data_IF_969728528431
#
_entry.id   IF_969728528431
#
_cell.length_a   1.000
_cell.length_b   1.000
_cell.length_c   1.000
_cell.angle_alpha   90.00
_cell.angle_beta   90.00
_cell.angle_gamma   90.00
#
_symmetry.space_group_name_H-M   'P 1'
#
loop_
_entity.id
_entity.type
_entity.pdbx_description
1 polymer ?
#
# COMPACT_ATOMS: atom_id res chain seq x y z
N UNK A 1 -28.29 -33.59 -2.46
CA UNK A 1 -27.46 -34.83 -1.76
C UNK A 1 -26.46 -34.76 -2.59
N UNK A 2 -25.02 -34.99 -2.47
CA UNK A 2 -24.06 -35.12 -3.43
C UNK A 2 -24.00 -36.44 -3.84
N UNK A 3 -24.26 -36.92 -5.42
CA UNK A 3 -24.21 -38.35 -5.83
C UNK A 3 -22.91 -39.01 -5.49
N UNK A 4 -23.12 -40.59 -5.14
CA UNK A 4 -21.92 -41.10 -4.72
C UNK A 4 -21.08 -41.43 -5.48
N UNK A 5 -21.70 -41.59 -7.17
CA UNK A 5 -20.75 -41.58 -8.36
C UNK A 5 -19.79 -40.31 -8.16
N UNK A 6 -19.37 -39.38 -7.49
CA UNK A 6 -18.81 -38.17 -7.65
C UNK A 6 -17.28 -38.41 -7.09
N UNK A 7 -17.55 -39.89 -5.77
CA UNK A 7 -16.93 -40.11 -5.19
C UNK A 7 -17.00 -38.88 -3.49
N UNK A 8 -17.17 -37.42 -4.37
CA UNK A 8 -16.48 -36.91 -2.77
C UNK A 8 -17.80 -37.25 -1.55
N UNK A 9 -17.20 -36.35 -0.60
CA UNK A 9 -18.08 -36.83 1.03
C UNK A 9 -18.40 -35.69 1.28
N UNK A 10 -19.48 -35.34 2.12
CA UNK A 10 -20.29 -34.37 2.99
C UNK A 10 -19.03 -33.96 3.88
N UNK A 11 -18.99 -32.33 4.14
CA UNK A 11 -18.14 -31.65 4.72
C UNK A 11 -16.79 -31.73 4.13
N UNK A 12 -16.26 -32.34 3.48
CA UNK A 12 -14.96 -32.68 2.71
C UNK A 12 -14.96 -31.09 1.73
N UNK A 13 -13.70 -31.03 1.50
CA UNK A 13 -13.46 -29.59 0.48
C UNK A 13 -12.19 -30.51 -0.36
N UNK A 14 -13.00 -30.36 -1.80
CA UNK A 14 -12.23 -30.84 -2.99
C UNK A 14 -11.49 -29.56 -4.01
N UNK A 15 -10.15 -29.63 -4.45
CA UNK A 15 -10.07 -28.46 -5.20
C UNK A 15 -9.45 -29.50 -6.50
N UNK A 16 -9.55 -28.93 -7.67
CA UNK A 16 -9.57 -29.59 -8.66
C UNK A 16 -7.96 -29.19 -9.28
N UNK A 17 -7.56 -30.26 -9.70
CA UNK A 17 -5.81 -30.42 -9.61
C UNK A 17 -5.30 -30.06 -11.40
N UNK A 18 -5.42 -28.74 -11.72
CA UNK A 18 -5.05 -28.56 -13.30
C UNK A 18 -3.56 -29.23 -13.74
N UNK A 19 -3.92 -29.79 -14.82
CA UNK A 19 -2.41 -29.73 -15.68
C UNK A 19 -2.34 -28.50 -16.25
N UNK A 20 -0.79 -28.12 -17.30
CA UNK A 20 -0.81 -27.64 -18.14
C UNK A 20 -1.37 -27.97 -19.32
N UNK A 21 -2.06 -26.55 -19.61
CA UNK A 21 -3.01 -27.07 -20.91
C UNK A 21 -4.69 -26.70 -21.12
N UNK A 22 -5.06 -27.32 -19.27
CA UNK A 22 -6.78 -27.40 -19.55
C UNK A 22 -7.15 -26.13 -18.79
N UNK A 23 -8.68 -25.57 -18.67
CA UNK A 23 -9.49 -25.23 -18.38
C UNK A 23 -8.73 -24.79 -16.26
N UNK A 24 -8.72 -23.45 -15.86
CA UNK A 24 -8.26 -23.30 -14.58
C UNK A 24 -9.40 -22.71 -13.39
N UNK A 25 -9.22 -24.53 -12.96
CA UNK A 25 -10.40 -24.15 -11.87
C UNK A 25 -10.05 -23.80 -10.66
N UNK A 26 -9.85 -22.90 -10.29
CA UNK A 26 -9.14 -21.77 -9.02
C UNK A 26 -9.56 -21.81 -7.51
N UNK A 27 -10.87 -22.64 -7.75
CA UNK A 27 -11.22 -22.95 -6.22
C UNK A 27 -11.56 -24.04 -5.55
N UNK A 28 -12.50 -24.33 -4.82
CA UNK A 28 -12.87 -25.63 -4.02
C UNK A 28 -14.39 -26.40 -4.47
N UNK A 29 -14.89 -27.30 -4.38
CA UNK A 29 -16.22 -27.88 -4.24
C UNK A 29 -15.64 -27.70 -2.42
N UNK A 30 -17.31 -27.59 -2.02
CA UNK A 30 -17.47 -28.05 -0.14
C UNK A 30 -19.10 -28.36 -0.49
N UNK A 31 -19.93 -29.70 -0.11
CA UNK A 31 -21.26 -29.98 -0.05
C UNK A 31 -22.12 -29.77 -1.36
N UNK A 32 -20.84 -30.05 -2.46
CA UNK A 32 -21.56 -30.29 -3.70
C UNK A 32 -21.84 -28.44 -3.91
N UNK A 33 -21.20 -27.94 -3.82
CA UNK A 33 -20.98 -25.86 -4.11
C UNK A 33 -19.84 -25.72 -5.00
N UNK A 34 -19.17 -25.32 -5.84
CA UNK A 34 -17.85 -24.89 -5.88
C UNK A 34 -17.52 -23.60 -5.52
N UNK A 35 -16.89 -22.65 -5.00
CA UNK A 35 -16.51 -21.75 -4.63
C UNK A 35 -15.16 -20.89 -5.20
N UNK A 36 -14.88 -19.89 -5.74
CA UNK A 36 -13.47 -19.18 -5.77
C UNK A 36 -12.92 -18.88 -4.75
N UNK A 37 -12.91 -19.18 -3.70
CA UNK A 37 -12.38 -18.77 -2.30
C UNK A 37 -13.04 -18.97 -0.81
N UNK A 38 -12.44 -19.03 0.02
CA UNK A 38 -12.81 -19.30 1.58
C UNK A 38 -13.54 -18.28 2.10
N UNK A 39 -13.63 -17.05 1.71
CA UNK A 39 -14.27 -15.63 2.00
C UNK A 39 -15.52 -15.60 0.69
N UNK A 40 -15.43 -16.27 -0.09
CA UNK A 40 -16.60 -16.08 -1.08
C UNK A 40 -18.11 -16.61 -0.58
N UNK A 41 -18.54 -16.60 0.19
CA UNK A 41 -19.91 -16.81 0.23
C UNK A 41 -20.97 -16.92 -0.84
N UNK A 42 -20.63 -16.96 -1.97
CA UNK A 42 -21.52 -17.21 -3.36
C UNK A 42 -20.67 -18.32 -4.08
N UNK A 43 -21.50 -19.70 -4.23
CA UNK A 43 -21.16 -20.17 -5.16
C UNK A 43 -21.06 -20.16 -6.55
N UNK A 44 -20.38 -19.81 -7.21
CA UNK A 44 -20.33 -20.34 -8.34
C UNK A 44 -20.45 -21.89 -9.38
N UNK A 45 -20.26 -22.23 -8.75
CA UNK A 45 -20.69 -23.49 -9.58
C UNK A 45 -21.74 -24.93 -8.38
N UNK A 46 -21.96 -25.45 -9.10
CA UNK A 46 -23.05 -27.01 -8.65
C UNK A 46 -22.78 -27.85 -9.07
N UNK A 47 -23.15 -29.13 -8.32
CA UNK A 47 -23.26 -30.41 -8.43
C UNK A 47 -24.97 -30.28 -8.64
N UNK A 48 -25.36 -31.30 -9.86
CA UNK A 48 -26.46 -32.38 -9.99
C UNK A 48 -26.41 -33.70 -10.34
N UNK A 49 -26.40 -33.89 -9.47
CA UNK A 49 -26.01 -35.54 -9.66
C UNK A 49 -24.50 -35.82 -9.76
N UNK A 50 -23.94 -36.12 -11.12
CA UNK A 50 -22.59 -36.16 -11.26
C UNK A 50 -22.20 -35.05 -12.22
N UNK A 51 -23.11 -33.60 -12.81
CA UNK A 51 -22.63 -32.50 -13.80
C UNK A 51 -22.76 -31.74 -12.74
N UNK A 52 -21.23 -30.92 -13.17
CA UNK A 52 -20.86 -30.09 -13.03
C UNK A 52 -21.32 -28.51 -13.34
N UNK A 53 -22.07 -27.85 -12.89
CA UNK A 53 -22.26 -26.92 -13.80
C UNK A 53 -21.49 -25.93 -13.22
N UNK A 54 -21.20 -24.88 -13.90
CA UNK A 54 -20.66 -23.70 -13.50
C UNK A 54 -20.62 -22.49 -14.14
N UNK A 55 -20.80 -21.23 -13.80
CA UNK A 55 -21.78 -19.98 -13.48
C UNK A 55 -20.77 -19.23 -13.68
N UNK A 56 -19.50 -19.73 -13.82
CA UNK A 56 -17.95 -18.03 -14.43
C UNK A 56 -18.83 -17.42 -15.68
N UNK A 57 -18.65 -16.31 -15.85
CA UNK A 57 -18.88 -15.38 -16.94
C UNK A 57 -17.08 -14.73 -17.36
N UNK A 58 -17.11 -15.21 -18.66
CA UNK A 58 -15.44 -14.68 -19.17
C UNK A 58 -15.76 -13.09 -19.49
N UNK A 59 -14.38 -12.40 -20.06
CA UNK A 59 -14.07 -10.97 -19.71
C UNK A 59 -15.34 -10.01 -20.88
N UNK A 60 -15.67 -10.78 -21.54
CA UNK A 60 -17.16 -9.99 -22.44
C UNK A 60 -18.33 -10.56 -21.82
N UNK A 61 -18.55 -11.10 -20.70
CA UNK A 61 -19.67 -11.67 -19.93
C UNK A 61 -20.78 -12.72 -20.46
N UNK A 62 -19.60 -13.54 -21.19
CA UNK A 62 -20.37 -14.97 -21.82
C UNK A 62 -20.24 -15.94 -20.39
N UNK A 63 -21.11 -17.08 -20.27
CA UNK A 63 -20.93 -18.22 -19.72
C UNK A 63 -19.10 -19.22 -20.01
N UNK A 64 -18.53 -19.19 -19.33
CA UNK A 64 -17.21 -20.12 -19.56
C UNK A 64 -17.11 -21.14 -20.33
N UNK A 65 -18.37 -21.81 -20.02
CA UNK A 65 -18.85 -23.12 -20.64
C UNK A 65 -20.41 -23.01 -21.19
N UNK A 66 -20.45 -23.27 -22.44
CA UNK A 66 -21.92 -23.65 -23.28
C UNK A 66 -22.63 -24.33 -22.07
N UNK A 67 -23.91 -23.28 -22.30
CA UNK A 67 -24.81 -24.04 -21.56
C UNK A 67 -24.96 -24.00 -19.91
N UNK A 68 -23.23 -23.76 -19.42
CA UNK A 68 -23.47 -23.77 -18.03
C UNK A 68 -22.47 -25.13 -17.38
N UNK A 69 -22.13 -26.06 -18.17
CA UNK A 69 -21.89 -27.63 -18.13
C UNK A 69 -20.61 -27.27 -18.04
N UNK A 70 -19.90 -27.69 -17.25
CA UNK A 70 -18.31 -28.25 -17.03
C UNK A 70 -18.16 -29.30 -18.33
N UNK A 71 -18.84 -30.36 -17.03
CA UNK A 71 -18.51 -31.73 -17.12
C UNK A 71 -18.72 -32.68 -16.46
N UNK A 72 -18.97 -34.23 -16.10
CA UNK A 72 -19.25 -35.10 -15.27
C UNK A 72 -17.82 -35.55 -14.23
N UNK A 73 -18.45 -35.45 -13.03
CA UNK A 73 -17.48 -36.07 -11.55
C UNK A 73 -17.91 -37.52 -11.41
N UNK A 74 -16.87 -38.10 -11.85
CA UNK A 74 -17.27 -39.22 -11.43
C UNK A 74 -15.53 -39.94 -10.59
N UNK A 75 -15.91 -40.63 -9.51
CA UNK A 75 -15.05 -41.36 -8.70
C UNK A 75 -13.62 -40.29 -8.51
N UNK A 76 -13.91 -39.16 -8.08
CA UNK A 76 -12.62 -37.62 -8.09
C UNK A 76 -12.21 -37.68 -8.85
N UNK A 77 -12.78 -37.25 -10.05
CA UNK A 77 -12.44 -37.05 -11.79
C UNK A 77 -13.26 -36.50 -12.32
N UNK A 78 -12.97 -35.40 -12.49
CA UNK A 78 -14.10 -34.28 -13.37
C UNK A 78 -13.23 -34.49 -15.06
N UNK A 79 -14.16 -34.91 -15.68
CA UNK A 79 -14.25 -34.84 -17.15
C UNK A 79 -14.90 -34.24 -18.07
N UNK A 80 -14.02 -33.04 -18.54
CA UNK A 80 -14.55 -31.78 -19.32
C UNK A 80 -15.48 -32.21 -20.64
N UNK A 81 -16.33 -31.30 -20.92
CA UNK A 81 -17.00 -31.79 -22.00
C UNK A 81 -15.99 -31.84 -23.14
N UNK A 82 -14.70 -31.29 -23.63
CA UNK A 82 -13.76 -30.95 -24.60
C UNK A 82 -13.19 -32.17 -24.04
N UNK A 83 -13.28 -33.24 -23.31
CA UNK A 83 -12.39 -35.35 -22.94
C UNK A 83 -11.52 -35.08 -21.91
N UNK A 84 -11.18 -33.55 -21.35
CA UNK A 84 -9.88 -33.71 -20.32
C UNK A 84 -10.54 -34.02 -18.99
N UNK A 85 -9.33 -34.55 -18.77
CA UNK A 85 -9.40 -35.24 -17.35
C UNK A 85 -8.76 -34.63 -16.04
N UNK A 86 -9.56 -34.15 -15.40
CA UNK A 86 -8.89 -33.76 -13.77
C UNK A 86 -8.95 -34.05 -12.69
N UNK A 87 -8.20 -34.55 -11.96
CA UNK A 87 -8.14 -34.62 -10.88
C UNK A 87 -8.77 -34.10 -9.37
N UNK A 88 -9.83 -34.73 -8.76
CA UNK A 88 -10.18 -33.70 -7.80
C UNK A 88 -9.54 -34.06 -6.19
N UNK A 89 -8.58 -33.36 -5.51
CA UNK A 89 -7.95 -34.04 -4.69
C UNK A 89 -8.72 -33.35 -3.23
N UNK A 90 -9.04 -34.18 -2.02
CA UNK A 90 -9.37 -33.62 -0.80
C UNK A 90 -8.64 -33.19 -0.17
N UNK A 91 -8.57 -32.02 0.16
CA UNK A 91 -8.23 -31.10 0.79
C UNK A 91 -7.90 -31.24 2.20
N UNK A 92 -7.16 -31.49 2.73
CA UNK A 92 -7.49 -31.74 4.57
C UNK A 92 -7.26 -30.43 4.73
N UNK A 93 -8.49 -29.82 5.12
CA UNK A 93 -8.76 -28.84 6.07
C UNK A 93 -8.11 -29.41 7.33
N UNK A 94 -6.86 -28.59 7.85
CA UNK A 94 -6.26 -28.98 9.18
C UNK A 94 -7.16 -28.08 9.92
N UNK A 95 -8.33 -28.21 10.17
CA UNK A 95 -9.37 -27.56 11.20
C UNK A 95 -8.04 -28.37 12.26
N UNK A 96 -7.46 -27.67 13.46
CA UNK A 96 -6.92 -28.28 14.27
C UNK A 96 -7.79 -28.37 15.41
N UNK A 97 -7.59 -29.71 15.70
CA UNK A 97 -8.53 -30.17 16.72
C UNK A 97 -8.32 -29.63 17.99
N UNK A 98 -8.41 -28.45 18.39
CA UNK A 98 -8.25 -27.64 19.80
C UNK A 98 -9.63 -28.50 20.71
N UNK A 99 -9.40 -29.34 20.83
CA UNK A 99 -8.77 -29.34 22.72
C UNK A 99 -8.85 -28.08 22.88
N UNK A 100 -9.01 -27.08 23.88
CA UNK A 100 -8.51 -25.34 24.31
C UNK A 100 -7.07 -26.03 24.87
N UNK A 101 -6.15 -27.18 24.06
CA UNK A 101 -4.52 -26.47 24.60
C UNK A 101 -4.42 -25.00 24.06
N UNK A 102 -4.26 -23.43 25.12
CA UNK A 102 -4.29 -22.70 24.74
C UNK A 102 -3.05 -22.33 23.86
N UNK A 103 -3.24 -22.65 22.79
CA UNK A 103 -2.12 -21.45 21.56
C UNK A 103 -2.44 -20.19 22.33
N UNK A 104 -0.99 -19.78 23.08
CA UNK A 104 -0.38 -18.60 23.38
C UNK A 104 -0.84 -17.48 22.35
N UNK A 105 -2.52 -17.31 23.13
CA UNK A 105 -2.52 -15.91 22.86
C UNK A 105 -1.90 -15.00 23.28
N UNK A 106 -0.87 -14.53 22.23
CA UNK A 106 0.08 -13.67 22.68
C UNK A 106 -0.82 -12.52 23.83
N UNK A 107 -0.06 -12.80 24.55
CA UNK A 107 -1.16 -11.64 25.82
C UNK A 107 -0.84 -10.39 25.27
N UNK A 108 -2.46 -9.95 25.43
CA UNK A 108 -2.49 -8.89 24.76
C UNK A 108 -1.84 -7.72 25.15
N UNK A 109 -0.74 -7.20 24.18
CA UNK A 109 0.13 -5.99 24.35
C UNK A 109 -0.48 -4.87 24.79
N UNK A 110 -0.10 -4.56 26.32
CA UNK A 110 -0.56 -3.33 26.86
C UNK A 110 0.98 -2.00 26.81
N UNK A 111 1.09 -1.66 25.63
CA UNK A 111 2.10 -0.91 24.98
C UNK A 111 0.96 0.33 25.13
N UNK A 112 1.92 1.20 24.87
CA UNK A 112 1.56 3.09 25.31
C UNK A 112 -0.18 3.22 24.72
N UNK A 113 0.00 2.53 23.41
CA UNK A 113 -1.64 2.80 22.42
C UNK A 113 -2.56 1.16 22.85
N UNK A 114 -1.83 0.83 23.80
CA UNK A 114 -3.37 -0.13 24.36
C UNK A 114 -4.83 0.96 24.39
N UNK A 115 -5.74 -0.24 23.45
CA UNK A 115 -6.77 0.54 22.96
C UNK A 115 -7.34 1.55 21.73
N UNK A 116 -6.50 1.95 21.83
CA UNK A 116 -6.35 3.11 20.46
C UNK A 116 -6.82 2.55 19.21
N UNK A 117 -7.71 3.17 18.56
CA UNK A 117 -7.85 2.73 17.67
C UNK A 117 -7.34 3.72 16.31
N UNK A 118 -6.41 2.84 15.75
CA UNK A 118 -5.69 3.61 14.58
C UNK A 118 -5.81 3.29 13.16
N UNK A 119 -6.62 3.92 12.17
CA UNK A 119 -6.79 3.79 10.95
C UNK A 119 -5.55 3.54 9.86
N UNK A 120 -5.81 2.68 8.88
CA UNK A 120 -4.23 2.92 8.17
C UNK A 120 -4.63 2.87 7.04
N UNK A 121 -4.53 4.07 5.80
CA UNK A 121 -4.58 3.30 4.50
C UNK A 121 -3.52 2.85 3.73
N UNK A 122 -3.82 1.59 2.46
CA UNK A 122 -2.52 1.86 1.97
C UNK A 122 -1.97 0.42 2.96
N UNK A 123 -2.37 -0.02 3.89
CA UNK A 123 -1.53 -1.65 4.92
C UNK A 123 -1.71 -2.46 4.50
N UNK A 124 -1.91 -2.87 3.12
CA UNK A 124 -1.25 -4.18 2.53
C UNK A 124 0.25 -4.65 2.00
N UNK A 125 0.63 -3.61 2.22
CA UNK A 125 2.21 -3.24 1.87
C UNK A 125 2.92 -2.23 1.98
N UNK A 126 4.43 -2.40 2.04
CA UNK A 126 5.38 -0.90 2.18
C UNK A 126 5.28 -0.51 3.30
N UNK A 127 5.53 0.34 3.35
CA UNK A 127 5.38 1.31 4.94
C UNK A 127 4.38 0.80 5.65
N UNK A 128 2.74 0.94 5.17
CA UNK A 128 1.91 0.67 5.24
C UNK A 128 1.59 -0.31 6.32
N UNK A 129 1.89 -1.44 5.83
CA UNK A 129 2.24 -2.78 6.16
C UNK A 129 3.00 -3.11 7.36
N UNK A 130 4.17 -2.17 7.49
CA UNK A 130 5.13 -2.04 8.30
C UNK A 130 4.67 -0.93 9.79
N UNK A 131 3.50 -0.44 9.30
CA UNK A 131 3.39 1.10 10.40
C UNK A 131 1.99 -0.05 11.05
N UNK A 132 1.31 -0.87 10.29
CA UNK A 132 -0.07 -2.00 11.03
C UNK A 132 0.89 -2.78 12.33
N UNK A 133 2.04 -2.88 11.75
CA UNK A 133 2.71 -3.84 12.66
C UNK A 133 3.40 -3.19 13.75
N UNK A 134 4.28 -2.17 13.63
CA UNK A 134 4.69 -1.21 14.88
C UNK A 134 3.70 -0.72 15.45
N UNK A 135 2.39 -0.54 15.24
CA UNK A 135 0.92 0.02 15.93
C UNK A 135 0.85 -1.09 16.79
N UNK A 136 1.00 -2.61 16.26
CA UNK A 136 -0.29 -3.26 16.63
C UNK A 136 1.03 -3.89 18.19
N UNK A 137 2.28 -3.44 17.93
CA UNK A 137 3.33 -4.02 18.82
C UNK A 137 3.44 -2.66 20.13
N UNK A 138 2.30 -1.61 19.96
CA UNK A 138 2.21 -0.87 20.94
C UNK A 138 0.95 -1.24 21.35
N UNK A 139 -0.43 -2.30 21.06
CA UNK A 139 -1.45 -2.49 21.60
C UNK A 139 -2.37 -2.11 20.89
N UNK A 140 -2.23 -0.91 19.70
CA UNK A 140 -3.37 -0.26 19.25
C UNK A 140 -4.71 -1.40 18.99
N UNK A 141 -5.56 -0.87 18.37
CA UNK A 141 -6.65 -1.26 17.78
C UNK A 141 -6.63 -1.22 16.13
N UNK A 142 -6.17 -1.79 15.40
CA UNK A 142 -6.19 -1.56 13.81
C UNK A 142 -7.48 -1.48 13.02
N UNK A 143 -7.48 -0.82 12.31
CA UNK A 143 -8.34 -0.70 11.10
C UNK A 143 -7.36 -0.27 9.59
N UNK A 144 -7.37 -1.55 9.15
CA UNK A 144 -6.33 -1.94 7.98
C UNK A 144 -7.08 -1.40 6.48
N UNK A 145 -6.98 -0.58 5.51
CA UNK A 145 -7.28 -0.39 4.37
C UNK A 145 -6.57 -0.46 3.30
N UNK A 146 -6.98 -1.10 2.59
CA UNK A 146 -6.24 -0.98 0.95
C UNK A 146 -7.60 -1.70 0.06
N UNK A 147 -7.22 -1.74 -1.56
CA UNK A 147 -7.53 -2.08 -2.34
C UNK A 147 -7.63 -3.82 -2.43
N UNK A 148 -6.56 -4.51 -1.81
CA UNK A 148 -6.27 -5.98 -1.97
C UNK A 148 -6.66 -6.53 -0.89
N UNK A 149 -7.58 -7.13 -0.57
CA UNK A 149 -8.33 -7.85 0.39
C UNK A 149 -7.62 -8.95 0.98
N UNK A 150 -6.78 -10.25 -0.08
CA UNK A 150 -5.94 -11.29 0.29
C UNK A 150 -5.23 -10.32 0.97
N UNK A 151 -3.98 -9.85 0.38
CA UNK A 151 -3.40 -8.92 1.09
C UNK A 151 -3.51 -8.02 2.60
N UNK A 152 -4.45 -7.78 2.84
CA UNK A 152 -4.90 -7.11 4.41
C UNK A 152 -5.42 -8.35 5.06
N UNK A 153 -5.99 -9.56 4.80
CA UNK A 153 -5.72 -10.78 5.40
C UNK A 153 -4.49 -11.61 5.92
N UNK A 154 -3.67 -11.28 5.31
CA UNK A 154 -1.86 -11.72 5.86
C UNK A 154 -1.89 -10.61 6.84
N UNK A 155 -2.14 -9.24 6.54
CA UNK A 155 -1.15 -8.51 7.55
C UNK A 155 -2.37 -8.63 8.96
N UNK A 156 -4.07 -9.10 8.64
CA UNK A 156 -4.53 -9.23 10.60
C UNK A 156 -3.61 -9.88 10.74
N UNK A 157 -3.14 -11.42 10.22
CA UNK A 157 -2.64 -12.49 10.98
C UNK A 157 -1.60 -11.90 11.31
N UNK A 158 -0.62 -11.19 10.77
CA UNK A 158 0.84 -10.85 11.56
C UNK A 158 0.20 -9.77 12.51
N UNK A 159 -0.49 -9.09 12.55
CA UNK A 159 -1.30 -8.14 13.82
C UNK A 159 -2.03 -8.79 14.87
N UNK A 160 -2.24 -10.20 14.57
CA UNK A 160 -2.70 -10.89 15.50
C UNK A 160 -1.81 -11.55 16.46
N UNK A 161 -0.42 -12.06 15.48
CA UNK A 161 0.49 -12.83 16.20
C UNK A 161 1.30 -12.00 16.99
N UNK A 162 1.53 -10.59 16.59
CA UNK A 162 1.86 -9.53 17.48
C UNK A 162 0.64 -8.89 18.86
N UNK A 163 -0.46 -9.58 19.28
CA UNK A 163 -1.61 -9.76 19.65
C UNK A 163 -2.16 -8.43 20.10
N UNK A 164 -2.88 -7.58 18.75
CA UNK A 164 -3.62 -6.93 18.66
C UNK A 164 -4.88 -7.44 18.22
N UNK A 165 -5.29 -6.08 18.22
CA UNK A 165 -6.80 -6.71 17.66
C UNK A 165 -6.92 -5.80 16.35
N UNK A 166 -7.24 -6.27 15.14
CA UNK A 166 -7.30 -6.03 13.97
C UNK A 166 -8.42 -6.54 13.27
N UNK A 167 -9.01 -5.14 11.87
CA UNK A 167 -10.06 -5.79 10.78
C UNK A 167 -9.47 -5.06 9.78
N UNK A 168 -9.80 -5.85 8.30
CA UNK A 168 -9.82 -5.29 7.36
C UNK A 168 -10.67 -4.47 6.92
N UNK A 169 -10.64 -3.46 6.42
CA UNK A 169 -11.62 -2.55 4.95
C UNK A 169 -11.01 -2.75 3.75
N UNK A 170 -12.04 -3.53 2.81
CA UNK A 170 -11.45 -3.10 1.49
C UNK A 170 -12.08 -1.61 1.23
N UNK A 171 -10.82 -1.27 0.64
CA UNK A 171 -11.28 0.86 0.32
C UNK A 171 -10.38 0.88 -0.65
N UNK A 172 -11.16 1.68 -1.78
CA UNK A 172 -9.99 2.36 -2.28
C UNK A 172 -10.09 4.29 -1.85
N UNK A 173 -9.64 4.58 -1.94
CA UNK A 173 -9.37 6.08 -1.48
C UNK A 173 -9.44 7.24 -2.75
N UNK A 174 -9.91 6.39 -4.02
CA UNK A 174 -10.02 7.88 -4.98
C UNK A 174 -11.72 8.29 -4.45
N UNK A 175 -12.29 6.79 -4.01
CA UNK A 175 -13.74 6.85 -3.84
C UNK A 175 -13.84 7.58 -2.43
N UNK A 176 -15.24 8.26 -2.26
CA UNK A 176 -16.04 8.97 -1.60
C UNK A 176 -16.52 8.07 -0.34
N UNK A 177 -17.41 7.47 -1.43
CA UNK A 177 -18.30 6.83 -0.52
C UNK A 177 -17.64 5.31 0.47
N UNK A 178 -16.50 4.69 -0.11
CA UNK A 178 -15.80 3.65 0.65
C UNK A 178 -14.97 4.39 1.69
N UNK A 179 -14.75 5.41 1.69
CA UNK A 179 -14.11 6.84 2.79
C UNK A 179 -15.21 6.85 3.36
N UNK A 180 -16.29 6.95 3.56
CA UNK A 180 -17.16 7.48 4.55
C UNK A 180 -17.38 6.00 5.41
N UNK A 181 -17.35 4.69 4.70
CA UNK A 181 -17.69 3.01 5.67
C UNK A 181 -17.00 2.89 5.91
N UNK A 182 -15.37 3.25 5.58
CA UNK A 182 -14.30 2.81 6.62
C UNK A 182 -14.34 3.60 7.20
N UNK A 183 -14.69 5.17 7.67
CA UNK A 183 -14.75 5.47 8.87
C UNK A 183 -15.77 5.90 10.09
N UNK A 184 -16.98 4.88 9.34
CA UNK A 184 -17.88 4.14 10.12
C UNK A 184 -17.70 2.83 11.01
N UNK A 185 -16.90 1.96 10.21
CA UNK A 185 -16.56 0.83 10.43
C UNK A 185 -15.92 1.30 11.45
N UNK A 186 -14.19 1.55 11.24
CA UNK A 186 -13.56 2.11 12.48
C UNK A 186 -14.08 2.49 13.23
N UNK A 187 -14.94 3.71 13.51
CA UNK A 187 -15.60 4.38 14.70
C UNK A 187 -16.38 2.69 15.18
N UNK A 188 -16.69 2.12 14.62
CA UNK A 188 -17.64 1.17 14.94
C UNK A 188 -17.08 0.13 16.29
N UNK A 189 -15.89 -0.31 15.32
CA UNK A 189 -14.61 -1.39 16.05
C UNK A 189 -14.14 -0.62 17.03
N UNK A 190 -13.70 1.11 17.04
CA UNK A 190 -13.54 1.83 17.88
C UNK A 190 -14.28 2.04 19.13
N UNK A 191 -15.45 1.62 19.21
CA UNK A 191 -16.43 2.11 20.70
C UNK A 191 -16.86 3.31 20.32
N UNK A 192 -17.44 3.58 19.00
CA UNK A 192 -17.43 5.35 18.82
C UNK A 192 -16.40 6.37 18.82
N UNK A 193 -15.19 5.73 18.42
CA UNK A 193 -13.97 6.69 18.46
C UNK A 193 -13.10 6.37 17.29
N UNK A 194 -11.88 7.48 16.47
CA UNK A 194 -10.80 7.32 15.93
C UNK A 194 -10.05 8.35 16.71
N UNK A 195 -9.21 7.15 17.23
CA UNK A 195 -7.66 8.27 18.27
C UNK A 195 -6.92 8.83 16.90
N UNK A 196 -6.58 8.08 15.90
CA UNK A 196 -5.17 7.81 14.85
C UNK A 196 -6.21 7.89 13.66
N UNK A 197 -5.73 8.76 12.43
CA UNK A 197 -6.05 8.05 10.88
C UNK A 197 -4.45 7.91 10.15
N UNK A 198 -4.05 7.47 9.56
CA UNK A 198 -3.47 7.50 9.18
C UNK A 198 -3.32 7.42 7.48
N UNK A 199 -3.06 8.62 6.56
CA UNK A 199 -2.92 8.55 5.10
C UNK A 199 -1.43 8.12 4.64
N UNK A 200 -2.04 7.04 4.63
CA UNK A 200 -0.50 6.51 3.39
C UNK A 200 -0.42 5.89 2.45
N UNK A 201 -1.54 5.47 1.35
CA UNK A 201 -2.04 5.30 0.56
C UNK A 201 -1.05 5.85 -0.40
N UNK A 202 -0.61 5.51 -1.52
CA UNK A 202 0.13 6.05 -3.04
C UNK A 202 0.63 5.05 -3.41
N UNK A 203 0.42 5.75 -4.98
CA UNK A 203 0.68 5.21 -6.05
C UNK A 203 1.73 6.12 -6.79
N UNK A 204 2.31 5.54 -7.64
CA UNK A 204 3.22 6.34 -8.81
C UNK A 204 3.45 5.89 -9.94
N UNK A 205 3.42 6.81 -10.77
CA UNK A 205 3.85 6.93 -12.71
C UNK A 205 5.20 7.40 -12.62
N UNK A 206 5.82 6.90 -13.32
CA UNK A 206 7.50 7.63 -14.12
C UNK A 206 7.29 7.15 -15.67
N UNK A 207 7.52 8.42 -16.34
CA UNK A 207 7.40 8.57 -17.93
C UNK A 207 7.91 9.90 -18.14
N UNK A 208 8.26 9.71 -19.31
CA UNK A 208 8.01 11.64 -19.83
C UNK A 208 6.10 12.18 -19.40
N UNK A 209 6.05 13.18 -19.77
CA UNK A 209 5.17 14.22 -19.04
C UNK A 209 4.03 13.43 -20.14
N UNK A 210 4.44 13.70 -21.63
CA UNK A 210 3.71 13.40 -22.78
C UNK A 210 3.32 11.75 -23.50
N UNK A 211 4.45 11.05 -22.83
CA UNK A 211 4.20 9.96 -22.36
C UNK A 211 3.55 8.89 -21.73
N UNK A 212 2.97 9.48 -20.54
CA UNK A 212 2.73 9.00 -19.68
C UNK A 212 1.33 9.50 -19.73
N UNK A 213 0.34 8.45 -20.06
CA UNK A 213 -1.49 8.85 -20.02
C UNK A 213 -1.82 9.73 -19.28
N UNK A 214 -2.53 10.34 -19.55
CA UNK A 214 -3.37 11.51 -18.68
C UNK A 214 -4.26 11.26 -17.61
N UNK A 215 -5.22 9.47 -17.97
CA UNK A 215 -5.67 8.88 -17.01
C UNK A 215 -4.37 8.36 -15.76
N UNK A 216 -3.26 7.97 -15.89
CA UNK A 216 -2.03 7.95 -15.07
C UNK A 216 -1.76 9.00 -14.22
N UNK A 217 -1.89 10.07 -14.84
CA UNK A 217 -1.21 11.57 -14.23
C UNK A 217 -2.86 11.57 -13.08
N UNK A 218 -3.53 11.41 -13.43
CA UNK A 218 -5.49 12.04 -12.97
C UNK A 218 -4.99 10.61 -11.71
N UNK A 219 -4.81 9.73 -12.38
CA UNK A 219 -4.96 8.80 -10.65
C UNK A 219 -3.89 8.66 -9.99
N UNK A 220 -2.89 9.23 -10.22
CA UNK A 220 -2.15 9.61 -9.14
C UNK A 220 -2.70 10.65 -7.86
N UNK A 221 -3.19 12.09 -9.09
CA UNK A 221 -3.76 12.96 -8.02
C UNK A 221 -4.57 12.49 -7.49
N UNK A 222 -5.66 11.52 -7.80
CA UNK A 222 -6.97 10.84 -6.91
C UNK A 222 -6.47 10.38 -5.83
N UNK A 223 -5.36 9.34 -6.02
CA UNK A 223 -4.94 8.51 -5.01
C UNK A 223 -3.96 9.65 -4.03
N UNK A 224 -2.95 10.13 -4.28
CA UNK A 224 -1.44 10.94 -3.37
C UNK A 224 -2.22 11.88 -3.17
N UNK A 225 -3.04 12.85 -3.47
CA UNK A 225 -3.80 14.50 -2.59
C UNK A 225 -5.14 14.31 -2.29
N UNK A 226 -5.88 13.43 -3.06
CA UNK A 226 -7.56 13.70 -3.07
C UNK A 226 -8.05 12.79 -1.75
N UNK A 227 -7.29 11.51 -1.86
CA UNK A 227 -7.27 10.23 -0.96
C UNK A 227 -7.25 10.62 0.37
N UNK A 228 -5.88 11.69 0.12
CA UNK A 228 -5.74 12.39 1.79
C UNK A 228 -6.44 13.17 2.25
N UNK A 229 -7.44 13.96 1.51
CA UNK A 229 -7.65 14.91 1.94
C UNK A 229 -9.22 14.40 2.24
N UNK A 230 -9.85 13.53 1.36
CA UNK A 230 -11.07 12.10 1.58
C UNK A 230 -10.62 11.50 2.83
N UNK A 231 -9.38 11.37 3.60
CA UNK A 231 -9.65 10.67 5.06
C UNK A 231 -8.92 11.79 5.98
N UNK A 232 -8.82 13.21 5.62
CA UNK A 232 -9.23 13.86 6.57
C UNK A 232 -10.08 14.51 6.79
N UNK A 233 -11.13 14.35 5.69
CA UNK A 233 -13.01 14.90 5.84
C UNK A 233 -13.23 14.11 6.52
N UNK A 234 -13.16 12.56 6.08
CA UNK A 234 -14.66 11.62 7.10
C UNK A 234 -13.85 11.77 8.67
N UNK A 235 -12.67 11.44 8.40
CA UNK A 235 -12.00 11.37 10.04
C UNK A 235 -12.00 12.51 11.10
N UNK A 236 -12.63 13.64 10.41
CA UNK A 236 -12.46 15.34 10.52
C UNK A 236 -13.89 15.21 12.18
N UNK A 237 -15.13 14.57 11.66
CA UNK A 237 -16.10 14.83 12.56
C UNK A 237 -16.25 14.12 13.94
N UNK A 238 -15.21 13.16 13.98
CA UNK A 238 -14.62 11.75 14.93
C UNK A 238 -13.88 13.02 16.00
N UNK A 239 -12.77 13.62 15.57
CA UNK A 239 -11.49 14.20 16.06
C UNK A 239 -12.14 15.38 17.00
N UNK A 240 -13.42 15.71 16.10
CA UNK A 240 -14.06 16.83 16.73
C UNK A 240 -15.03 16.83 17.74
N UNK A 241 -15.74 15.83 17.50
CA UNK A 241 -16.38 15.20 18.43
C UNK A 241 -16.21 14.75 19.79
N UNK A 242 -15.17 14.19 19.72
CA UNK A 242 -14.11 13.47 21.02
C UNK A 242 -13.19 14.95 21.03
N UNK A 243 -13.02 15.64 20.58
CA UNK A 243 -12.18 16.94 21.13
C UNK A 243 -10.45 16.79 20.81
N UNK A 244 -10.09 15.47 20.48
CA UNK A 244 -8.77 15.04 20.38
C UNK A 244 -8.64 13.79 19.09
N UNK A 245 -7.56 13.98 18.82
CA UNK A 245 -7.44 12.80 17.69
C UNK A 245 -6.29 13.36 16.72
N UNK A 246 -5.22 12.42 16.34
CA UNK A 246 -4.23 12.87 15.12
C UNK A 246 -4.49 12.53 13.60
N UNK A 247 -4.28 13.23 13.00
CA UNK A 247 -3.94 13.01 11.27
C UNK A 247 -2.62 12.73 11.62
N UNK A 248 -1.78 11.62 10.59
CA UNK A 248 -0.60 11.41 9.77
C UNK A 248 -0.95 11.20 8.48
N UNK A 249 -0.49 12.27 7.50
CA UNK A 249 -0.06 12.46 6.69
C UNK A 249 1.42 11.77 6.04
N UNK A 250 1.79 10.48 5.09
CA UNK A 250 2.92 10.14 4.56
C UNK A 250 3.09 10.84 3.39
N UNK A 251 3.88 11.81 3.64
CA UNK A 251 4.09 12.81 2.59
C UNK A 251 5.72 12.41 1.74
N UNK A 252 6.77 13.09 1.39
CA UNK A 252 7.60 12.55 0.99
C UNK A 252 9.04 14.06 1.04
N UNK A 253 9.78 13.43 0.56
CA UNK A 253 10.98 14.56 0.42
C UNK A 253 10.46 15.10 -0.80
N UNK A 254 9.61 14.50 -1.88
CA UNK A 254 9.14 15.21 -3.41
C UNK A 254 8.00 15.96 -2.78
N UNK A 255 8.03 16.22 -1.76
CA UNK A 255 7.35 17.46 -1.44
C UNK A 255 7.87 19.22 -1.42
N UNK A 256 9.23 18.81 -1.32
CA UNK A 256 10.28 20.01 -1.45
C UNK A 256 10.89 20.10 -2.90
N UNK A 257 11.07 18.97 -2.93
CA UNK A 257 12.40 18.61 -4.82
C UNK A 257 11.31 18.08 -5.41
N UNK A 258 10.55 18.74 -6.72
CA UNK A 258 9.80 17.81 -7.53
C UNK A 258 10.96 16.99 -8.42
N UNK A 259 10.34 15.46 -8.87
CA UNK A 259 10.81 14.38 -9.15
C UNK A 259 10.50 14.65 -10.99
N UNK A 260 12.14 14.59 -11.92
CA UNK A 260 11.31 14.43 -12.62
C UNK A 260 10.98 13.67 -13.42
N UNK A 261 10.09 13.23 -14.91
CA UNK A 261 9.29 12.51 -14.93
C UNK A 261 8.58 11.58 -13.72
N UNK A 262 7.78 11.96 -13.28
CA UNK A 262 7.34 11.92 -12.02
C UNK A 262 6.26 13.35 -11.44
N UNK A 263 5.66 13.55 -12.48
CA UNK A 263 5.19 15.67 -12.74
C UNK A 263 3.86 15.06 -11.60
N UNK A 264 2.66 14.61 -11.65
CA UNK A 264 1.80 14.22 -10.97
C UNK A 264 2.24 14.04 -9.75
N UNK A 265 3.43 12.92 -9.42
CA UNK A 265 3.54 12.34 -8.11
C UNK A 265 4.35 13.82 -7.83
N UNK A 266 4.75 14.40 -8.29
CA UNK A 266 5.59 16.16 -7.67
C UNK A 266 4.46 17.17 -7.10
N UNK A 267 3.27 17.28 -7.92
CA UNK A 267 2.52 17.70 -7.69
C UNK A 267 1.21 17.54 -6.96
N UNK A 268 0.91 16.72 -6.34
CA UNK A 268 0.47 15.71 -5.46
C UNK A 268 1.33 15.77 -3.74
N UNK A 269 2.85 15.57 -4.01
CA UNK A 269 3.23 15.53 -2.37
C UNK A 269 3.68 17.09 -2.21
N UNK A 270 3.29 18.55 -2.88
CA UNK A 270 3.55 19.68 -2.79
C UNK A 270 2.13 20.17 -2.35
N UNK A 271 1.09 19.08 -3.30
CA UNK A 271 -0.26 19.76 -2.79
C UNK A 271 -0.57 19.75 -1.08
N UNK A 272 0.16 18.09 -0.90
CA UNK A 272 -0.08 17.75 0.25
C UNK A 272 0.65 18.26 1.62
N UNK A 273 1.36 19.71 1.22
CA UNK A 273 1.76 20.20 2.41
C UNK A 273 0.86 21.94 2.97
N UNK A 274 0.26 22.37 1.48
CA UNK A 274 -0.66 23.29 1.38
C UNK A 274 -1.98 22.46 2.47
N UNK A 275 -2.56 21.62 2.00
CA UNK A 275 -3.51 20.42 2.59
C UNK A 275 -3.27 20.37 4.19
N UNK A 276 -2.21 19.68 4.88
CA UNK A 276 -1.52 20.27 5.71
C UNK A 276 -0.96 21.17 6.52
N UNK A 277 -0.92 22.24 6.25
CA UNK A 277 -0.50 23.52 6.91
C UNK A 277 -2.39 24.58 6.97
N UNK A 278 -2.81 23.96 6.00
CA UNK A 278 -4.54 24.65 5.86
C UNK A 278 -4.97 24.01 7.11
N UNK A 279 -4.93 22.72 7.22
CA UNK A 279 -5.27 22.05 8.58
C UNK A 279 -5.14 22.61 9.83
N UNK A 280 -3.88 22.51 9.72
CA UNK A 280 -3.24 22.79 11.16
C UNK A 280 -3.55 24.19 11.78
N UNK A 281 -4.02 25.46 10.39
CA UNK A 281 -4.29 26.51 10.79
C UNK A 281 -5.58 26.79 11.44
N UNK A 282 -6.78 26.01 11.07
CA UNK A 282 -8.36 25.50 11.59
C UNK A 282 -8.14 25.06 12.57
N UNK A 283 -7.14 24.34 13.77
CA UNK A 283 -7.31 23.92 14.45
C UNK A 283 -7.25 24.84 15.88
N UNK A 284 -7.02 25.97 16.07
CA UNK A 284 -7.29 27.02 16.47
C UNK A 284 -8.21 26.87 17.64
N UNK A 285 -7.72 26.49 18.92
CA UNK A 285 -9.07 26.34 19.93
C UNK A 285 -9.01 25.05 20.14
N UNK A 286 -8.25 24.19 19.58
CA UNK A 286 -8.77 22.58 19.71
C UNK A 286 -7.18 21.95 19.86
N UNK A 287 -6.30 22.29 20.59
CA UNK A 287 -5.24 21.89 21.63
C UNK A 287 -4.75 20.38 21.32
N UNK A 288 -5.42 19.08 21.13
CA UNK A 288 -5.67 17.98 21.52
C UNK A 288 -5.62 17.60 19.93
N UNK A 289 -6.68 18.04 18.88
CA UNK A 289 -6.13 17.38 17.63
C UNK A 289 -5.19 17.94 16.76
N UNK A 290 -4.29 17.00 16.05
CA UNK A 290 -3.38 17.17 15.75
C UNK A 290 -2.81 17.01 14.06
N UNK A 291 -1.85 17.65 13.01
CA UNK A 291 -2.29 17.40 11.86
C UNK A 291 -0.10 16.91 11.95
N UNK A 292 0.15 15.52 11.66
CA UNK A 292 1.47 15.23 11.77
C UNK A 292 1.74 14.71 10.22
N UNK A 293 3.10 15.52 9.62
CA UNK A 293 3.27 15.28 8.07
C UNK A 293 4.91 14.35 8.72
N UNK A 294 5.18 12.99 8.12
CA UNK A 294 5.75 12.27 8.22
C UNK A 294 6.59 12.38 6.33
N UNK A 295 7.94 12.58 6.51
CA UNK A 295 8.46 13.06 5.17
C UNK A 295 9.50 11.93 4.44
N UNK A 296 9.26 10.34 3.96
CA UNK A 296 9.77 10.00 4.37
C UNK A 296 11.23 10.35 2.51
N UNK A 297 12.21 9.66 2.80
CA UNK A 297 13.32 9.45 1.87
C UNK A 297 12.78 8.56 0.87
N UNK A 298 13.83 8.04 0.02
CA UNK A 298 13.66 6.93 -0.14
C UNK A 298 14.23 5.50 -0.03
N UNK A 299 12.68 5.08 0.57
CA UNK A 299 12.33 3.64 1.26
C UNK A 299 12.89 2.51 0.79
N UNK A 300 12.56 1.29 0.90
CA UNK A 300 13.03 0.04 0.31
C UNK A 300 11.37 -0.70 0.42
N UNK A 301 11.01 -0.24 -0.73
CA UNK A 301 9.80 -1.02 -0.87
C UNK A 301 8.89 -1.14 -1.97
N UNK A 302 8.21 -2.58 -2.55
CA UNK A 302 7.83 -2.55 -3.44
C UNK A 302 7.13 -1.44 -4.40
N UNK A 303 7.26 -0.33 -3.72
CA UNK A 303 6.67 0.77 -4.78
C UNK A 303 7.12 1.26 -6.04
N UNK A 304 8.44 1.14 -5.77
CA UNK A 304 9.18 1.49 -7.37
C UNK A 304 9.27 0.09 -8.59
N UNK A 305 9.17 -1.34 -7.74
CA UNK A 305 8.45 -2.66 -8.88
C UNK A 305 6.81 -2.42 -9.23
N UNK A 306 6.14 -2.07 -8.21
CA UNK A 306 4.64 -2.03 -8.41
C UNK A 306 4.20 -0.96 -9.35
N UNK A 307 4.77 -0.08 -9.53
CA UNK A 307 3.93 1.42 -9.96
C UNK A 307 4.01 1.62 -10.98
N UNK A 308 3.18 2.44 -11.63
CA UNK A 308 2.89 2.31 -13.50
C UNK A 308 4.94 2.76 -14.08
N UNK A 309 4.90 1.89 -14.84
CA UNK A 309 6.58 2.57 -15.43
C UNK A 309 5.84 2.91 -16.94
N UNK A 310 6.00 4.12 -17.84
CA UNK A 310 5.83 4.52 -19.18
C UNK A 310 7.34 5.06 -19.46
N UNK A 311 8.48 4.53 -18.48
CA UNK A 311 10.01 5.12 -19.39
C UNK A 311 10.41 4.47 -20.13
N UNK A 312 9.72 3.31 -20.73
CA UNK A 312 10.41 2.06 -21.76
C UNK A 312 11.56 1.09 -20.84
N UNK A 313 12.00 1.59 -19.69
CA UNK A 313 13.65 0.86 -18.68
C UNK A 313 12.79 0.35 -17.85
N UNK A 314 13.92 -0.42 -16.80
CA UNK A 314 13.56 -0.80 -15.81
C UNK A 314 13.70 0.42 -14.72
N UNK A 315 13.02 0.81 -13.85
CA UNK A 315 12.79 1.56 -12.46
C UNK A 315 13.83 0.92 -11.22
N UNK A 316 14.78 1.98 -10.70
CA UNK A 316 15.32 1.33 -9.81
C UNK A 316 15.34 2.84 -8.75
N UNK A 317 15.31 2.79 -7.85
CA UNK A 317 15.08 3.15 -6.24
C UNK A 317 16.75 4.37 -6.52
N UNK A 318 16.37 5.66 -6.52
CA UNK A 318 18.00 6.36 -6.17
C UNK A 318 18.28 6.43 -5.06
N UNK A 319 19.57 5.93 -5.05
CA UNK A 319 20.18 5.22 -3.75
C UNK A 319 20.72 6.91 -2.82
N UNK A 320 20.77 7.12 -1.11
CA UNK A 320 20.31 6.14 -0.95
C UNK A 320 18.96 5.51 -0.22
N UNK A 321 18.79 3.95 -0.53
CA UNK A 321 17.76 3.51 0.22
C UNK A 321 17.79 3.06 1.31
N UNK A 322 16.44 3.67 2.33
CA UNK A 322 16.42 3.23 3.75
C UNK A 322 15.62 2.28 3.99
N UNK A 323 14.90 1.95 5.42
CA UNK A 323 14.57 0.88 6.16
C UNK A 323 12.87 1.52 6.24
N UNK A 324 12.08 1.11 5.52
CA UNK A 324 10.53 1.71 5.17
C UNK A 324 10.13 1.18 7.22
N UNK A 325 10.70 0.41 7.92
CA UNK A 325 10.18 0.31 9.49
C UNK A 325 10.85 1.59 10.28
N UNK A 326 11.67 2.50 10.03
CA UNK A 326 12.06 3.52 9.97
C UNK A 326 10.90 4.94 9.86
N UNK A 327 9.94 4.77 9.08
CA UNK A 327 8.93 5.00 8.98
C UNK A 327 7.57 5.14 9.96
N UNK A 328 7.78 3.98 9.91
CA UNK A 328 6.99 3.44 10.58
C UNK A 328 6.86 3.81 12.33
N UNK A 329 8.37 3.57 12.62
CA UNK A 329 8.49 3.91 14.10
C UNK A 329 8.66 5.28 14.57
N UNK A 330 8.94 6.10 13.28
CA UNK A 330 8.18 7.63 13.30
C UNK A 330 6.60 8.12 13.59
N UNK A 331 5.94 7.23 12.32
CA UNK A 331 4.16 7.18 12.85
C UNK A 331 4.03 7.14 14.27
N UNK A 332 4.52 5.73 15.13
CA UNK A 332 4.52 6.20 16.37
C UNK A 332 4.87 6.49 17.10
N UNK A 333 5.77 6.94 17.13
CA UNK A 333 6.50 8.14 17.97
C UNK A 333 5.76 9.70 18.12
N UNK A 334 5.21 10.05 16.75
CA UNK A 334 4.00 10.90 16.12
C UNK A 334 2.94 10.78 16.97
N UNK A 335 2.76 9.18 17.28
CA UNK A 335 1.00 9.08 17.59
C UNK A 335 1.39 9.05 19.04
N UNK A 336 2.93 8.82 19.68
CA UNK A 336 2.87 9.14 21.10
C UNK A 336 3.34 10.68 21.74
N UNK A 337 3.46 11.85 20.78
CA UNK A 337 4.11 12.61 20.98
C UNK A 337 3.90 13.34 19.85
N UNK A 338 2.46 13.90 19.69
CA UNK A 338 2.09 14.44 18.21
C UNK A 338 3.53 15.78 17.72
N UNK A 339 4.34 15.90 16.53
CA UNK A 339 4.97 16.80 16.19
C UNK A 339 4.42 17.15 14.53
N UNK A 340 4.67 18.55 14.24
CA UNK A 340 3.76 18.70 12.95
C UNK A 340 4.59 18.23 11.68
N UNK A 341 5.80 17.74 11.80
CA UNK A 341 6.75 17.31 10.64
C UNK A 341 8.14 16.69 11.30
N UNK A 342 7.94 15.33 10.48
CA UNK A 342 9.01 14.61 10.95
C UNK A 342 10.01 14.41 9.94
N UNK A 343 10.88 14.57 9.05
CA UNK A 343 12.00 13.49 8.33
C UNK A 343 12.34 12.43 8.76
N UNK A 344 12.54 11.50 8.02
CA UNK A 344 12.81 10.47 8.15
C UNK A 344 13.92 10.01 6.94
N UNK A 345 15.41 9.84 6.91
CA UNK A 345 16.64 9.85 6.13
C UNK A 345 17.15 11.23 6.10
N UNK A 346 19.18 10.98 6.40
CA UNK A 346 19.27 11.99 6.38
C UNK A 346 19.63 12.95 5.41
N UNK A 347 19.80 12.41 3.55
CA UNK A 347 20.02 12.12 2.48
C UNK A 347 18.53 13.56 2.16
N UNK A 348 17.99 13.45 2.47
CA UNK A 348 16.47 14.29 2.28
C UNK A 348 16.58 15.74 2.72
N UNK A 349 17.68 15.47 4.11
CA UNK A 349 17.58 17.29 4.62
C UNK A 349 17.98 18.00 4.05
N UNK A 350 19.37 17.28 3.11
CA UNK A 350 20.69 17.75 2.51
C UNK A 350 19.87 18.26 1.01
N UNK A 351 19.26 16.96 0.36
CA UNK A 351 18.58 17.37 -0.95
C UNK A 351 17.62 18.79 -1.28
N UNK A 352 16.92 18.47 0.22
CA UNK A 352 15.83 20.13 0.47
C UNK A 352 16.78 20.98 0.41
N UNK A 353 17.81 21.49 0.89
CA UNK A 353 18.83 21.99 0.91
C UNK A 353 19.49 23.10 -0.57
N UNK A 354 19.78 21.71 -1.19
CA UNK A 354 19.95 21.82 -2.47
C UNK A 354 19.55 23.09 -3.42
N UNK A 355 18.43 22.46 -3.68
CA UNK A 355 17.33 22.33 -4.45
C UNK A 355 17.10 24.03 -4.17
N UNK A 356 17.03 24.77 -3.43
CA UNK A 356 17.13 26.10 -3.08
C UNK A 356 18.91 27.18 -3.39
N UNK A 357 19.21 26.22 -3.47
CA UNK A 357 20.63 27.04 -3.06
C UNK A 357 21.09 26.44 -5.24
N UNK A 358 20.84 25.86 -5.62
CA UNK A 358 21.39 25.69 -7.21
C UNK A 358 20.53 26.15 -8.44
N UNK A 359 21.14 26.90 -8.97
CA UNK A 359 20.31 27.93 -10.12
C UNK A 359 20.14 26.60 -10.87
N UNK A 360 18.66 26.84 -12.08
CA UNK A 360 18.97 25.58 -12.91
C UNK A 360 18.65 23.80 -12.42
N UNK A 361 18.10 23.80 -11.20
CA UNK A 361 18.45 22.50 -10.02
C UNK A 361 17.69 21.77 -11.23
N UNK A 362 16.43 22.70 -11.72
CA UNK A 362 15.59 21.42 -11.79
C UNK A 362 15.56 20.87 -13.45
N UNK A 363 16.27 21.31 -14.49
CA UNK A 363 17.01 20.83 -15.72
C UNK A 363 18.22 19.92 -15.55
N UNK A 364 18.85 20.30 -14.18
CA UNK A 364 20.16 19.32 -14.22
C UNK A 364 19.47 17.75 -13.57
N UNK A 365 18.35 17.89 -12.91
CA UNK A 365 18.05 16.84 -12.03
C UNK A 365 17.20 15.67 -13.61
N UNK A 366 16.79 16.57 -14.37
CA UNK A 366 16.01 16.07 -15.55
C UNK A 366 17.00 15.32 -16.06
N UNK A 367 17.91 15.98 -16.43
CA UNK A 367 19.18 15.47 -17.31
C UNK A 367 19.43 14.43 -17.00
N UNK A 368 20.23 14.27 -15.80
CA UNK A 368 20.34 13.25 -14.71
C UNK A 368 19.53 12.23 -14.24
N UNK A 369 18.41 12.62 -14.21
CA UNK A 369 16.94 10.97 -14.33
C UNK A 369 17.38 10.35 -15.74
N UNK A 370 16.86 11.66 -16.70
CA UNK A 370 17.56 11.18 -17.83
C UNK A 370 18.36 9.88 -18.61
N UNK A 371 19.54 10.49 -17.92
CA UNK A 371 20.81 9.42 -18.09
C UNK A 371 21.07 8.32 -17.19
N UNK A 372 20.09 8.30 -16.19
CA UNK A 372 20.67 7.13 -15.23
C UNK A 372 19.49 6.05 -15.82
N UNK A 373 18.00 6.32 -16.39
CA UNK A 373 17.08 5.65 -17.33
C UNK A 373 17.88 4.84 -18.11
N UNK A 374 18.28 5.91 -19.67
CA UNK A 374 18.61 5.28 -20.29
C UNK A 374 19.81 4.33 -19.98
N UNK A 375 20.62 3.83 -18.96
CA UNK A 375 21.47 2.85 -18.17
C UNK A 375 20.87 2.08 -18.14
N UNK A 376 19.33 1.89 -17.72
CA UNK A 376 18.77 0.33 -17.30
C UNK A 376 18.68 -0.47 -18.07
N UNK A 377 18.32 -1.58 -18.25
CA UNK A 377 17.62 -2.42 -18.64
C UNK A 377 16.52 -2.16 -19.40
N UNK A 378 15.92 -2.43 -20.43
CA UNK A 378 14.72 -2.18 -21.32
C UNK A 378 13.51 -2.80 -20.18
N UNK A 379 12.16 -2.46 -20.55
CA UNK A 379 11.03 -2.82 -19.50
C UNK A 379 10.01 -2.25 -19.99
N UNK A 380 8.94 -3.32 -20.20
CA UNK A 380 7.56 -3.52 -20.72
C UNK A 380 7.14 -1.55 -20.01
N UNK A 381 5.99 -0.88 -20.75
CA UNK A 381 5.81 -0.40 -19.97
C UNK A 381 4.21 -0.83 -19.45
N UNK A 382 3.72 -0.16 -18.60
CA UNK A 382 2.75 -0.80 -17.60
C UNK A 382 1.97 0.40 -16.35
N UNK A 383 0.94 -0.07 -16.35
CA UNK A 383 0.06 1.03 -15.31
C UNK A 383 0.31 0.42 -14.46
N UNK A 384 0.93 -0.50 -13.67
CA UNK A 384 1.52 -1.00 -12.42
C UNK A 384 0.24 -1.00 -11.71
N UNK A 385 0.22 -0.25 -10.80
CA UNK A 385 -0.77 -0.38 -8.94
C UNK A 385 -1.60 0.02 -10.05
N UNK A 386 -1.41 1.69 -10.56
CA UNK A 386 -2.50 2.59 -10.76
C UNK A 386 -4.03 2.61 -10.40
N UNK A 387 -4.30 1.51 -11.00
CA UNK A 387 -6.07 1.10 -11.50
C UNK A 387 -6.51 -0.22 -10.67
N UNK A 388 -5.18 -1.08 -10.51
CA UNK A 388 -6.23 -2.16 -9.86
C UNK A 388 -4.72 -2.78 -9.03
N UNK A 389 -5.37 -3.28 -7.82
CA UNK A 389 -4.44 -4.43 -6.83
C UNK A 389 -3.19 -4.59 -7.85
N UNK A 390 -1.60 -4.48 -6.88
CA UNK A 390 -0.64 -4.99 -7.73
C UNK A 390 -0.45 -6.76 -7.31
N UNK A 391 -0.27 -7.47 -8.03
CA UNK A 391 -0.34 -9.01 -8.44
C UNK A 391 0.81 -9.87 -7.55
N UNK A 392 1.00 -10.58 -7.09
CA UNK A 392 1.63 -11.18 -6.15
C UNK A 392 1.79 -10.85 -4.64
N UNK A 393 2.68 -11.30 -4.21
CA UNK A 393 2.58 -11.27 -2.35
C UNK A 393 3.18 -10.15 -2.35
N UNK A 394 2.64 -9.68 -1.82
CA UNK A 394 2.66 -8.58 -0.46
C UNK A 394 3.48 -8.03 0.39
N UNK A 395 4.43 -7.13 0.99
CA UNK A 395 5.79 -7.39 1.56
C UNK A 395 5.73 -6.02 2.14
N UNK A 396 6.60 -5.55 3.42
CA UNK A 396 7.25 -4.77 3.58
C UNK A 396 8.19 -3.70 2.87
N UNK A 397 9.23 -4.63 2.15
CA UNK A 397 10.46 -4.42 1.84
C UNK A 397 10.26 -4.92 0.17
N UNK A 398 11.05 -4.48 -0.27
CA UNK A 398 11.58 -4.13 -1.92
C UNK A 398 12.38 -5.15 -2.60
N UNK A 399 13.14 -5.13 -1.55
CA UNK A 399 14.59 -6.05 -1.60
C UNK A 399 15.75 -5.21 -2.17
N UNK A 400 15.12 -3.87 -2.09
CA UNK A 400 16.91 -2.86 -2.85
C UNK A 400 18.12 -2.28 -1.75
N UNK A 401 17.65 -2.55 -0.75
CA UNK A 401 18.97 -2.63 0.11
C UNK A 401 20.03 -3.02 -0.38
N UNK A 402 19.92 -4.29 -0.36
CA UNK A 402 21.04 -5.61 -0.51
C UNK A 402 22.48 -5.01 -2.01
N UNK A 403 21.44 -3.87 -2.73
CA UNK A 403 22.11 -3.32 -4.02
C UNK A 403 22.59 -2.23 -3.99
N UNK A 404 22.68 -2.00 -2.74
CA UNK A 404 22.67 0.21 -2.41
C UNK A 404 24.17 0.90 -2.21
N UNK A 405 24.69 0.74 -2.86
CA UNK A 405 26.33 1.63 -2.82
C UNK A 405 26.02 2.85 -2.03
N UNK A 406 26.85 3.20 -1.00
CA UNK A 406 26.79 4.74 -0.28
C UNK A 406 27.09 5.79 -1.52
N UNK A 407 25.86 6.85 -1.71
CA UNK A 407 25.86 7.40 -2.64
C UNK A 407 27.29 8.82 -2.48
N UNK A 408 28.55 8.10 -2.71
CA UNK A 408 29.41 9.33 -2.05
C UNK A 408 29.41 10.40 -3.42
N UNK A 409 29.15 10.58 -4.45
CA UNK A 409 28.93 11.72 -5.87
C UNK A 409 28.15 11.93 -4.65
N UNK A 410 26.84 11.97 -3.50
CA UNK A 410 25.68 13.02 -3.13
C UNK A 410 26.56 13.51 -1.96
N UNK A 411 27.21 12.95 -0.83
CA UNK A 411 28.82 13.95 -0.56
C UNK A 411 29.32 14.85 -1.00
N UNK A 412 29.66 13.90 -2.61
CA UNK A 412 30.79 15.26 -2.96
C UNK A 412 29.73 16.35 -3.37
N UNK A 413 28.86 15.88 -4.22
CA UNK A 413 27.90 17.39 -4.37
C UNK A 413 27.79 18.10 -3.49
N UNK A 414 27.13 17.45 -2.05
CA UNK A 414 26.71 18.48 -0.96
C UNK A 414 28.41 19.35 -0.65
N UNK A 415 29.80 18.43 -0.20
CA UNK A 415 31.00 19.64 -0.05
C UNK A 415 31.13 20.58 -1.52
N UNK A 416 30.79 20.14 -2.57
CA UNK A 416 31.16 21.29 -3.52
C UNK A 416 30.04 22.20 -3.72
N UNK A 417 28.98 21.99 -3.01
CA UNK A 417 27.77 23.37 -3.11
C UNK A 417 27.92 24.08 -1.50
N UNK A 418 28.59 23.55 -0.92
CA UNK A 418 29.12 24.04 0.38
C UNK A 418 30.45 24.84 0.50
N UNK A 419 31.19 24.48 -0.67
CA UNK A 419 32.45 25.28 -1.12
C UNK A 419 31.92 26.22 -1.84
N UNK A 420 31.38 26.13 -2.58
CA UNK A 420 30.57 27.02 -3.48
C UNK A 420 29.65 27.96 -3.11
N UNK A 421 28.98 27.89 -2.16
CA UNK A 421 28.24 28.74 -1.19
C UNK A 421 29.17 29.41 -0.26
N UNK A 422 30.36 28.66 0.31
CA UNK A 422 31.18 29.96 1.02
C UNK A 422 32.16 30.57 0.30
N UNK A 423 32.60 30.30 -1.32
CA UNK A 423 33.26 30.79 -2.30
C UNK A 423 32.32 32.26 -2.30
N UNK A 424 30.89 31.88 -2.56
CA UNK A 424 30.20 32.97 -2.73
C UNK A 424 29.85 34.12 -1.79
N UNK A 425 29.93 33.68 -0.63
CA UNK A 425 29.68 34.52 0.91
C UNK A 425 30.83 35.30 0.97
N UNK A 426 32.00 34.83 0.64
CA UNK A 426 33.63 35.09 0.64
C UNK A 426 33.50 36.32 -0.19
N UNK A 427 33.05 36.33 -1.57
CA UNK A 427 34.09 37.30 -2.74
C UNK A 427 32.49 38.00 -2.35
N UNK A 428 31.48 38.17 -1.40
CA UNK A 428 30.09 39.55 -1.12
C UNK A 428 30.73 39.81 -0.22
N UNK A 429 31.19 39.32 0.86
CA UNK A 429 32.14 40.04 1.73
C UNK A 429 33.47 40.71 1.17
N UNK A 430 34.05 40.23 0.50
CA UNK A 430 35.67 41.06 0.05
C UNK A 430 34.86 42.56 -0.78
N UNK A 431 33.75 42.24 -1.67
CA UNK A 431 33.24 42.77 -2.77
C UNK A 431 32.32 44.30 -1.80
N UNK A 432 32.37 44.37 -0.48
CA UNK A 432 31.13 45.41 0.22
C UNK A 432 32.60 46.05 1.22
N UNK A 433 33.29 46.86 0.98
CA UNK A 433 34.75 47.36 2.39
C UNK A 433 33.37 48.51 3.23
N UNK A 434 32.58 48.42 3.09
CA UNK A 434 32.02 49.72 4.29
C UNK A 434 30.83 49.25 5.08
N UNK A 435 31.58 48.54 5.93
CA UNK A 435 31.09 47.83 7.45
C UNK A 435 32.06 47.25 8.25
N UNK A 436 33.43 48.23 8.65
CA UNK A 436 33.99 48.09 9.96
C UNK A 436 33.57 49.03 10.91
N UNK A 437 33.47 49.14 12.04
CA UNK A 437 32.86 49.28 13.53
C UNK A 437 33.46 50.68 13.19
#
# INVERSE_FOLDING_TARGET
MIDSGTGMMRGERYVVHNLERTHNFGGFFLDGKYYLGPELMTAVGWLEGQQFLYDELDAMGEPVFPDRVAGIIENLTLVLNDGARLELEAVQVHVPNAQPERASVARPVSGQLHGKTVVITGASSGIGRAAAHAFAKQGARLVLAARDATALAEVIEECALRGAEAIAVQTDVTQSDPMRSLAAEAAAFGHGRIDIWINNAGVGAVGSFEDTPLEAHEQVLQTDLLGYLRGAYVAWPYFKAQKAGILINTLSLGSWVAQPYAVAYSASKYGLRGLSEALRAELTGLPDIHVCDIYPAVMDTPGFRDGGNFTGHALKPPSPVYDPHLVADAMVACALQPRNSITVGAAATAARVAHFLVPGFAHMSGWLTRFALGRSPQADTSSGNLFTPSTGQRRVEGGWRQNSKPALYLLVAVGAALLLGGVAVARRYQSNPKRRP
#
